data_IF_527498169273
#
_entry.id   IF_527498169273
#
_cell.length_a   1.000
_cell.length_b   1.000
_cell.length_c   1.000
_cell.angle_alpha   90.00
_cell.angle_beta   90.00
_cell.angle_gamma   90.00
#
_symmetry.space_group_name_H-M   'P 1'
#
loop_
_entity.id
_entity.type
_entity.pdbx_description
1 polymer ?
#
# COMPACT_ATOMS: atom_id res chain seq x y z
N UNK A 1 49.54 -28.04 -6.67
CA UNK A 1 48.52 -28.76 -6.14
C UNK A 1 47.91 -29.23 -7.12
N UNK A 2 47.26 -30.17 -7.69
CA UNK A 2 46.00 -30.55 -8.23
C UNK A 2 45.03 -31.42 -7.19
N UNK A 3 43.97 -31.13 -7.44
CA UNK A 3 42.70 -32.05 -6.97
C UNK A 3 41.91 -31.77 -7.80
N UNK A 4 41.52 -33.06 -8.73
CA UNK A 4 40.37 -32.57 -9.45
C UNK A 4 39.02 -33.65 -8.92
N UNK A 5 38.18 -33.05 -8.89
CA UNK A 5 37.13 -34.03 -8.20
C UNK A 5 36.04 -34.52 -9.24
N UNK A 6 36.54 -35.88 -10.27
CA UNK A 6 35.34 -36.51 -11.15
C UNK A 6 33.95 -36.54 -9.84
N UNK A 7 32.76 -36.32 -10.76
CA UNK A 7 32.05 -37.89 -11.17
C UNK A 7 30.12 -37.24 -10.60
N UNK A 8 29.99 -36.32 -11.90
CA UNK A 8 28.38 -37.01 -12.36
C UNK A 8 27.35 -37.26 -10.82
N UNK A 9 26.36 -36.49 -10.92
CA UNK A 9 24.85 -37.32 -10.61
C UNK A 9 24.07 -36.14 -11.67
N UNK A 10 23.52 -36.88 -12.57
CA UNK A 10 22.58 -36.15 -13.19
C UNK A 10 21.13 -35.57 -13.08
N UNK A 11 20.87 -34.53 -12.62
CA UNK A 11 19.63 -34.14 -12.84
C UNK A 11 19.14 -33.24 -14.07
N UNK A 12 18.87 -33.66 -15.19
CA UNK A 12 18.42 -32.59 -15.95
C UNK A 12 16.95 -32.12 -16.43
N UNK A 13 17.03 -31.28 -15.59
CA UNK A 13 15.66 -29.87 -15.45
C UNK A 13 16.31 -29.00 -16.75
N UNK A 14 16.70 -29.31 -18.07
CA UNK A 14 16.33 -27.83 -18.65
C UNK A 14 15.11 -27.42 -18.73
N UNK A 15 14.28 -27.04 -18.01
CA UNK A 15 13.33 -25.78 -18.73
C UNK A 15 14.59 -24.11 -18.44
N UNK A 16 14.77 -23.77 -19.65
CA UNK A 16 15.33 -22.32 -19.62
C UNK A 16 14.14 -21.33 -19.50
N UNK A 17 14.54 -20.27 -19.03
CA UNK A 17 14.19 -18.67 -18.67
C UNK A 17 12.59 -18.64 -18.99
N UNK A 18 11.83 -18.29 -17.94
CA UNK A 18 11.45 -16.66 -18.05
C UNK A 18 12.00 -16.14 -16.68
N UNK A 19 12.50 -15.59 -16.33
CA UNK A 19 12.76 -14.20 -15.77
C UNK A 19 11.54 -13.04 -15.99
N UNK A 20 10.69 -13.32 -15.58
CA UNK A 20 9.64 -12.50 -15.36
C UNK A 20 10.33 -11.45 -13.78
N UNK A 21 11.27 -10.57 -13.78
CA UNK A 21 10.59 -9.41 -15.18
C UNK A 21 9.82 -8.80 -14.30
N UNK A 22 10.36 -7.88 -12.87
CA UNK A 22 9.35 -7.41 -11.93
C UNK A 22 9.61 -7.20 -10.50
N UNK A 23 10.82 -6.19 -10.28
CA UNK A 23 10.44 -5.76 -9.25
C UNK A 23 9.94 -4.26 -9.75
N UNK A 24 8.41 -4.81 -8.77
CA UNK A 24 7.81 -3.48 -8.75
C UNK A 24 7.75 -2.41 -8.04
N UNK A 25 9.13 -1.76 -7.89
CA UNK A 25 9.42 -0.44 -6.82
C UNK A 25 8.91 0.56 -7.98
N UNK A 26 8.88 0.69 -9.61
CA UNK A 26 8.37 1.57 -10.22
C UNK A 26 6.88 2.36 -10.14
N UNK A 27 6.24 1.15 -9.38
CA UNK A 27 4.64 1.21 -9.38
C UNK A 27 4.74 1.69 -7.67
N UNK A 28 5.51 1.12 -6.56
CA UNK A 28 5.25 2.27 -5.32
C UNK A 28 5.88 3.27 -5.32
N UNK A 29 6.98 4.03 -6.07
CA UNK A 29 6.84 5.34 -6.19
C UNK A 29 5.75 6.12 -6.97
N UNK A 30 5.55 5.82 -7.80
CA UNK A 30 4.14 6.52 -8.50
C UNK A 30 3.17 6.88 -7.87
N UNK A 31 2.84 5.52 -6.75
CA UNK A 31 1.40 5.24 -5.99
C UNK A 31 1.89 6.23 -4.74
N UNK A 32 2.90 6.17 -4.51
CA UNK A 32 3.36 6.80 -3.24
C UNK A 32 3.39 8.67 -3.56
N UNK A 33 3.76 9.02 -4.50
CA UNK A 33 3.89 10.55 -5.02
C UNK A 33 2.51 10.60 -5.02
N UNK A 34 1.88 10.18 -5.95
CA UNK A 34 0.53 10.51 -6.16
C UNK A 34 -0.28 10.51 -4.77
N UNK A 35 -0.45 9.39 -3.82
CA UNK A 35 -0.69 9.34 -2.63
C UNK A 35 -0.05 10.97 -1.82
N UNK A 36 0.82 11.37 -1.66
CA UNK A 36 1.37 12.53 -1.13
C UNK A 36 0.87 13.59 -2.01
N UNK A 37 0.96 13.52 -3.01
CA UNK A 37 0.38 14.91 -4.05
C UNK A 37 -1.00 15.56 -3.27
N UNK A 38 -1.98 14.07 -3.39
CA UNK A 38 -3.44 14.53 -2.87
C UNK A 38 -3.55 14.93 -1.61
N UNK A 39 -2.42 14.39 -0.62
CA UNK A 39 -2.49 14.36 0.59
C UNK A 39 -2.01 15.94 0.91
N UNK A 40 -1.40 16.23 0.27
CA UNK A 40 -0.56 18.04 0.24
C UNK A 40 -1.28 18.51 0.27
N UNK A 41 -2.66 18.34 -1.10
CA UNK A 41 -3.44 19.30 -1.62
C UNK A 41 -4.49 19.48 -1.01
N UNK A 42 -4.64 18.98 0.41
CA UNK A 42 -5.60 19.34 1.21
C UNK A 42 -5.15 20.49 2.03
N UNK A 43 -3.81 20.65 2.33
CA UNK A 43 -3.83 22.08 2.74
C UNK A 43 -4.16 21.57 4.34
N UNK A 44 -4.03 20.25 5.07
CA UNK A 44 -4.57 20.09 6.31
C UNK A 44 -2.91 19.55 7.35
N UNK A 45 -2.89 19.94 8.19
CA UNK A 45 -2.19 20.03 9.33
C UNK A 45 -1.96 18.70 9.96
N UNK A 46 -2.95 17.48 9.76
CA UNK A 46 -3.14 17.35 10.98
C UNK A 46 -2.30 15.27 10.39
N UNK A 47 -1.14 15.35 9.63
CA UNK A 47 -0.27 14.46 9.29
C UNK A 47 1.36 15.19 9.59
N UNK A 48 0.93 16.38 9.30
CA UNK A 48 2.36 16.97 9.22
C UNK A 48 3.64 17.15 10.38
N UNK A 49 2.73 16.28 11.69
CA UNK A 49 3.79 16.02 12.74
C UNK A 49 4.33 14.56 12.60
N UNK A 50 4.12 13.67 11.34
CA UNK A 50 4.96 12.57 10.88
C UNK A 50 5.13 12.92 9.37
N UNK A 51 6.44 12.23 9.65
CA UNK A 51 7.44 12.20 8.29
C UNK A 51 6.70 11.42 7.23
N UNK A 52 7.01 11.91 6.16
CA UNK A 52 6.92 10.95 4.77
C UNK A 52 6.57 9.61 5.11
N UNK A 53 7.99 8.97 5.31
CA UNK A 53 8.11 7.62 5.78
C UNK A 53 7.18 6.89 6.41
N UNK A 54 6.57 7.69 7.75
CA UNK A 54 5.63 6.98 8.70
C UNK A 54 4.15 6.77 7.85
N UNK A 55 3.78 8.62 7.09
CA UNK A 55 2.70 8.26 6.84
C UNK A 55 2.26 7.10 5.51
N UNK A 56 3.43 7.21 4.73
CA UNK A 56 3.46 5.97 3.54
C UNK A 56 3.02 4.39 4.85
N UNK A 57 4.04 4.30 5.57
CA UNK A 57 3.97 3.15 6.19
C UNK A 57 2.61 2.71 6.90
N UNK A 58 1.77 3.92 7.46
CA UNK A 58 0.54 3.82 7.72
C UNK A 58 -0.94 3.48 6.46
N UNK A 59 -0.53 4.31 5.43
CA UNK A 59 -1.46 4.24 4.30
C UNK A 59 -1.00 2.41 3.86
N UNK A 60 -0.16 1.95 3.16
CA UNK A 60 0.07 0.40 3.30
C UNK A 60 -0.76 0.12 4.60
N UNK A 61 -0.31 -0.07 5.42
CA UNK A 61 -1.04 -0.83 6.19
C UNK A 61 -2.72 -1.06 6.21
N UNK A 62 -3.17 0.04 5.64
CA UNK A 62 -4.91 0.45 5.49
C UNK A 62 -5.22 -1.25 4.41
N UNK A 63 -4.03 -1.45 3.64
CA UNK A 63 -4.53 -2.41 2.69
C UNK A 63 -3.78 -3.89 3.42
N UNK A 64 -2.95 -4.01 3.93
CA UNK A 64 -2.92 -5.10 5.16
C UNK A 64 -4.62 -5.37 5.97
N UNK A 65 -5.13 -3.94 6.55
CA UNK A 65 -6.56 -4.01 7.47
C UNK A 65 -7.49 -4.92 6.59
N UNK A 66 -7.34 -4.83 5.30
CA UNK A 66 -8.41 -4.79 4.02
C UNK A 66 -8.51 -6.48 3.88
N UNK A 67 -6.82 -7.01 3.61
CA UNK A 67 -6.88 -8.50 3.65
C UNK A 67 -6.77 -9.35 4.50
N UNK A 68 -6.67 -8.97 5.64
CA UNK A 68 -7.17 -9.51 7.04
C UNK A 68 -8.82 -9.53 7.61
N UNK A 69 -9.37 -8.74 6.54
CA UNK A 69 -11.03 -8.72 7.01
C UNK A 69 -11.54 -7.58 7.84
N UNK A 70 -10.57 -6.45 8.10
CA UNK A 70 -10.55 -5.60 9.17
C UNK A 70 -12.36 -4.56 8.82
N UNK A 71 -13.26 -4.56 9.19
CA UNK A 71 -14.30 -3.60 9.07
C UNK A 71 -14.24 -2.24 8.94
N UNK A 72 -14.45 -1.34 7.93
CA UNK A 72 -14.33 -0.08 7.77
C UNK A 72 -14.16 0.67 8.70
N UNK A 73 -15.47 1.02 9.77
CA UNK A 73 -15.88 2.01 10.69
C UNK A 73 -14.99 1.34 11.62
N UNK A 74 -14.08 0.17 11.86
CA UNK A 74 -13.25 -0.39 13.29
C UNK A 74 -11.57 0.26 12.39
N UNK A 75 -11.56 0.26 11.38
CA UNK A 75 -10.27 0.94 10.80
C UNK A 75 -10.04 1.86 11.24
N UNK A 76 -11.07 2.83 10.74
CA UNK A 76 -11.76 4.35 10.83
C UNK A 76 -11.56 4.73 12.21
N UNK A 77 -11.87 4.08 13.19
CA UNK A 77 -11.69 3.94 15.38
C UNK A 77 -10.24 4.10 15.62
N UNK A 78 -9.49 2.78 15.09
CA UNK A 78 -8.30 2.46 15.25
C UNK A 78 -7.09 3.70 14.58
N UNK A 79 -7.16 4.03 13.28
CA UNK A 79 -6.71 5.05 12.75
C UNK A 79 -6.93 6.94 13.48
N UNK A 80 -7.76 6.89 14.36
CA UNK A 80 -8.18 8.04 14.76
C UNK A 80 -7.52 8.35 16.36
N UNK A 81 -8.07 7.01 17.02
CA UNK A 81 -7.28 6.68 18.55
C UNK A 81 -5.77 6.87 18.61
N UNK A 82 -5.40 5.91 17.54
CA UNK A 82 -3.73 5.75 17.87
C UNK A 82 -3.57 7.27 17.40
N UNK A 83 -3.66 7.95 16.31
CA UNK A 83 -2.76 8.95 16.21
C UNK A 83 -3.67 10.44 16.13
N UNK A 84 -4.84 10.30 16.86
CA UNK A 84 -5.18 11.84 17.73
C UNK A 84 -5.65 12.34 16.16
N UNK A 85 -6.75 11.45 15.20
CA UNK A 85 -6.75 12.62 14.24
C UNK A 85 -8.08 12.14 14.16
N UNK A 86 -9.08 12.99 13.89
CA UNK A 86 -10.88 13.01 13.65
C UNK A 86 -11.48 12.31 12.83
N UNK A 87 -12.32 11.26 12.85
CA UNK A 87 -13.02 10.59 12.04
C UNK A 87 -12.84 11.07 10.59
N UNK A 88 -13.12 12.37 10.54
CA UNK A 88 -13.29 13.03 9.06
C UNK A 88 -11.92 12.58 8.22
N UNK A 89 -10.59 12.38 9.22
CA UNK A 89 -9.96 12.56 8.53
C UNK A 89 -8.96 11.20 8.47
N UNK A 90 -9.39 10.55 9.40
CA UNK A 90 -8.92 8.92 9.37
C UNK A 90 -10.01 8.61 8.04
N UNK A 91 -11.60 8.32 7.70
CA UNK A 91 -12.08 8.24 6.42
C UNK A 91 -11.51 8.71 5.19
N UNK A 92 -11.18 9.74 5.03
CA UNK A 92 -10.07 10.78 4.14
C UNK A 92 -9.14 9.74 3.71
N UNK A 93 -8.45 9.31 5.09
CA UNK A 93 -7.08 8.92 5.06
C UNK A 93 -7.19 7.48 3.71
N UNK A 94 -7.86 6.76 4.70
CA UNK A 94 -8.01 5.29 4.60
C UNK A 94 -8.91 5.58 2.99
N UNK A 95 -9.53 6.23 2.56
CA UNK A 95 -10.20 5.88 1.37
C UNK A 95 -9.29 6.34 0.09
N UNK A 96 -7.90 7.40 0.78
CA UNK A 96 -6.75 7.66 -0.77
C UNK A 96 -6.04 6.72 -0.31
N UNK A 97 -5.79 6.10 0.75
CA UNK A 97 -4.60 5.07 1.04
C UNK A 97 -5.11 3.92 0.24
N UNK A 98 -6.32 3.64 0.07
CA UNK A 98 -6.55 2.25 -0.36
C UNK A 98 -7.18 2.44 -2.18
N UNK A 99 -7.33 4.01 -2.69
CA UNK A 99 -7.30 4.59 -4.03
C UNK A 99 -5.94 4.38 -4.58
N UNK A 100 -4.70 4.28 -3.67
CA UNK A 100 -3.53 4.73 -4.20
C UNK A 100 -2.90 3.03 -3.96
N UNK A 101 -2.91 2.41 -2.79
CA UNK A 101 -2.43 1.28 -2.88
C UNK A 101 -2.76 0.25 -2.79
N UNK A 102 -4.18 0.05 -3.21
CA UNK A 102 -5.20 -1.48 -2.99
C UNK A 102 -6.07 -1.35 -3.50
N UNK A 103 -6.57 -0.49 -4.97
CA UNK A 103 -8.04 -0.20 -5.23
C UNK A 103 -8.66 -1.25 -5.82
N UNK A 104 -8.27 -2.44 -5.70
CA UNK A 104 -9.44 -3.53 -5.56
C UNK A 104 -10.31 -3.47 -4.84
N UNK A 105 -9.55 -3.30 -3.50
CA UNK A 105 -11.11 -2.95 -1.98
C UNK A 105 -11.50 -1.87 -2.21
N UNK A 106 -11.05 -0.62 -2.96
CA UNK A 106 -12.38 0.57 -2.63
C UNK A 106 -13.74 0.71 -2.79
N UNK A 107 -14.58 -0.05 -3.23
CA UNK A 107 -15.82 -0.43 -3.57
C UNK A 107 -16.23 -1.21 -2.36
N UNK A 108 -15.57 -2.21 -2.00
CA UNK A 108 -15.65 -3.59 -1.39
C UNK A 108 -15.40 -3.29 -0.07
N UNK A 109 -14.41 -2.68 0.41
CA UNK A 109 -14.17 -2.26 1.81
C UNK A 109 -14.40 -0.91 2.11
N UNK A 110 -14.70 -0.27 0.95
CA UNK A 110 -15.20 1.49 1.74
C UNK A 110 -16.65 1.91 1.31
N UNK A 111 -17.58 1.66 2.48
CA UNK A 111 -19.10 1.97 1.84
C UNK A 111 -19.52 3.24 1.30
N UNK A 112 -20.21 3.43 0.12
CA UNK A 112 -20.73 4.34 -0.84
C UNK A 112 -20.14 5.89 0.26
N UNK A 113 -20.44 6.35 1.22
CA UNK A 113 -20.29 7.46 1.72
C UNK A 113 -19.17 7.73 2.49
N UNK A 114 -18.01 7.01 2.70
CA UNK A 114 -16.96 6.92 2.83
C UNK A 114 -15.89 6.85 1.68
N UNK A 115 -16.25 7.38 0.60
CA UNK A 115 -15.86 7.30 -0.56
C UNK A 115 -15.30 9.02 -1.08
N UNK A 116 -14.30 8.47 -1.67
CA UNK A 116 -14.26 10.75 -2.50
C UNK A 116 -14.56 10.91 -3.66
N UNK A 117 -15.60 11.59 -3.95
CA UNK A 117 -15.93 11.54 -4.94
C UNK A 117 -15.41 12.38 -6.00
N UNK A 118 -14.62 12.30 -7.25
CA UNK A 118 -14.11 12.73 -8.16
C UNK A 118 -13.16 12.83 -8.00
N UNK A 119 -12.46 11.81 -6.87
CA UNK A 119 -10.62 11.42 -6.53
C UNK A 119 -10.34 10.66 -8.09
N UNK A 120 -8.75 11.39 -8.78
CA UNK A 120 -8.21 10.90 -10.06
C UNK A 120 -7.90 9.78 -9.84
N UNK A 121 -7.99 8.67 -10.74
CA UNK A 121 -6.73 8.03 -10.87
C UNK A 121 -5.10 8.11 -9.86
N UNK A 122 -4.13 7.22 -9.59
CA UNK A 122 -2.89 7.44 -10.16
C UNK A 122 -2.58 6.78 -11.36
#
# INVERSE_FOLDING_TARGET
MITRIASTLACAITLSAVALGGATTARADAAEDWFLYQLYRTHQKWYWPFGEDYILGVARGVCHDWSVGVGYDQGVESIAATRKWTHRNSRYFIALATRAFCPQYYTSAIPAEGRIVDLPGP
#
